data_IF_062790271360
#
_entry.id   IF_062790271360
#
_cell.length_a   1.000
_cell.length_b   1.000
_cell.length_c   1.000
_cell.angle_alpha   90.00
_cell.angle_beta   90.00
_cell.angle_gamma   90.00
#
_symmetry.space_group_name_H-M   'P 1'
#
loop_
_entity.id
_entity.type
_entity.pdbx_description
1 polymer ?
#
# COMPACT_ATOMS: atom_id res chain seq x y z
N UNK A 1 8.49 17.51 38.97
CA UNK A 1 7.54 16.47 38.48
C UNK A 1 7.66 16.81 37.09
N UNK A 2 8.00 16.08 36.42
CA UNK A 2 8.24 15.97 34.75
C UNK A 2 6.74 14.74 34.30
N UNK A 3 6.07 15.56 34.08
CA UNK A 3 4.52 14.66 33.17
C UNK A 3 5.69 14.23 32.30
N UNK A 4 5.38 12.67 32.33
CA UNK A 4 5.52 11.85 31.11
C UNK A 4 4.33 12.04 29.94
N UNK A 5 4.71 12.55 29.01
CA UNK A 5 4.03 12.92 27.09
C UNK A 5 3.38 11.90 27.23
N UNK A 6 2.30 11.57 27.07
CA UNK A 6 2.00 9.83 26.45
C UNK A 6 2.55 9.62 25.05
N UNK A 7 3.56 8.50 25.16
CA UNK A 7 4.24 8.18 23.46
C UNK A 7 2.87 8.29 22.56
N UNK A 8 3.15 8.77 21.33
CA UNK A 8 2.18 8.76 20.11
C UNK A 8 2.10 7.38 19.68
N UNK A 9 2.46 6.52 20.19
CA UNK A 9 2.27 4.48 19.09
C UNK A 9 0.88 4.60 20.29
N UNK A 10 0.39 4.77 21.45
CA UNK A 10 -0.38 4.22 22.46
C UNK A 10 -1.41 4.40 21.69
N UNK A 11 -2.16 5.10 20.75
CA UNK A 11 -3.93 4.96 20.11
C UNK A 11 -3.78 5.62 18.77
N UNK A 12 -3.17 4.60 17.75
CA UNK A 12 -3.28 4.87 16.27
C UNK A 12 -3.87 3.57 16.06
N UNK A 13 -5.14 3.92 15.55
CA UNK A 13 -6.05 2.72 14.88
C UNK A 13 -4.89 1.92 13.80
N UNK A 14 -5.34 0.75 13.53
CA UNK A 14 -4.70 -0.03 12.62
C UNK A 14 -4.23 0.50 11.42
N UNK A 15 -5.33 0.98 10.35
CA UNK A 15 -5.24 1.97 9.69
C UNK A 15 -4.24 2.83 9.36
N UNK A 16 -4.52 4.03 11.02
CA UNK A 16 -3.34 5.08 11.35
C UNK A 16 -1.55 4.96 11.09
N UNK A 17 -1.91 3.61 11.67
CA UNK A 17 -0.40 2.49 11.58
C UNK A 17 0.07 2.31 10.33
N UNK A 18 -0.69 1.57 9.54
CA UNK A 18 -0.46 1.20 8.13
C UNK A 18 -0.55 2.42 7.16
N UNK A 19 -0.89 3.18 7.63
CA UNK A 19 -0.14 4.71 7.11
C UNK A 19 0.86 5.50 7.25
N UNK A 20 1.03 5.45 8.58
CA UNK A 20 2.47 6.13 8.49
C UNK A 20 3.51 5.13 8.74
N UNK A 21 3.74 3.30 8.68
CA UNK A 21 4.16 2.63 8.04
C UNK A 21 4.56 2.44 6.48
N UNK A 22 3.71 3.16 5.98
CA UNK A 22 3.68 2.88 4.03
C UNK A 22 4.21 4.49 3.98
N UNK A 23 4.18 5.29 4.89
CA UNK A 23 4.93 7.23 4.22
C UNK A 23 5.95 6.99 4.78
N UNK A 24 6.03 6.17 5.82
CA UNK A 24 7.68 6.43 6.35
C UNK A 24 8.94 5.46 5.67
N UNK A 25 8.30 4.12 5.21
CA UNK A 25 8.84 3.51 4.45
C UNK A 25 9.98 3.83 2.87
N UNK A 26 11.60 3.98 3.06
CA UNK A 26 11.66 3.93 1.80
C UNK A 26 12.04 3.18 0.92
N UNK A 27 11.15 1.94 0.99
CA UNK A 27 11.02 1.30 0.31
C UNK A 27 9.89 1.68 -0.83
N UNK A 28 9.93 0.87 -2.17
CA UNK A 28 8.67 1.22 -3.24
C UNK A 28 7.84 -0.38 -2.73
N UNK A 29 6.52 0.36 -2.21
CA UNK A 29 5.25 -0.55 -1.44
C UNK A 29 4.25 -0.27 -2.98
N UNK A 30 3.48 -1.65 -3.19
CA UNK A 30 2.16 -1.57 -3.73
C UNK A 30 1.27 -2.63 -3.38
N UNK A 31 0.27 -2.69 -3.24
CA UNK A 31 -0.67 -3.43 -2.78
C UNK A 31 -1.18 -3.36 -4.49
N UNK A 32 -1.16 -4.66 -4.68
CA UNK A 32 -2.16 -5.22 -5.73
C UNK A 32 -3.30 -6.47 -5.40
N UNK A 33 -4.13 -6.34 -6.60
CA UNK A 33 -5.53 -7.25 -6.30
C UNK A 33 -4.99 -8.24 -8.03
N UNK A 34 -5.34 -9.72 -7.43
CA UNK A 34 -5.64 -10.98 -8.29
C UNK A 34 -6.54 -10.55 -9.45
N UNK A 35 -6.28 -10.75 -10.80
CA UNK A 35 -7.05 -11.13 -11.79
C UNK A 35 -7.23 -12.48 -12.27
N UNK A 36 -8.42 -13.35 -11.71
CA UNK A 36 -8.11 -14.43 -12.42
C UNK A 36 -9.16 -14.46 -13.75
N UNK A 37 -8.60 -15.76 -14.30
CA UNK A 37 -9.40 -15.96 -15.78
C UNK A 37 -10.92 -16.23 -15.68
N UNK A 38 -11.98 -15.35 -16.63
CA UNK A 38 -13.41 -16.05 -16.61
C UNK A 38 -13.36 -17.57 -16.51
N UNK A 39 -14.38 -18.09 -15.57
CA UNK A 39 -14.87 -19.38 -15.83
C UNK A 39 -13.49 -20.59 -14.92
N UNK A 40 -12.13 -19.81 -14.67
CA UNK A 40 -10.80 -20.58 -14.48
C UNK A 40 -10.82 -19.64 -12.98
N UNK A 41 -11.50 -19.98 -12.23
CA UNK A 41 -10.81 -19.52 -10.89
C UNK A 41 -9.85 -19.07 -9.88
N UNK A 42 -8.64 -20.44 -10.54
CA UNK A 42 -7.20 -20.38 -9.78
C UNK A 42 -6.43 -20.09 -10.89
N UNK A 43 -6.72 -19.79 -12.34
CA UNK A 43 -5.74 -19.20 -13.34
C UNK A 43 -5.66 -17.42 -13.29
N UNK A 44 -4.48 -17.18 -12.70
CA UNK A 44 -4.11 -15.86 -12.54
C UNK A 44 -3.61 -15.38 -14.05
N UNK A 45 -4.38 -14.51 -14.13
CA UNK A 45 -4.00 -13.97 -15.76
C UNK A 45 -3.76 -12.39 -15.88
N UNK A 46 -3.36 -11.75 -14.12
CA UNK A 46 -3.10 -10.07 -14.48
C UNK A 46 -3.26 -9.72 -12.40
N UNK A 47 -2.37 -8.69 -12.49
CA UNK A 47 -2.86 -7.94 -10.92
C UNK A 47 -3.28 -6.59 -11.31
N UNK A 48 -4.20 -6.06 -10.84
CA UNK A 48 -4.38 -5.11 -11.08
C UNK A 48 -3.92 -3.86 -9.45
N UNK A 49 -3.62 -2.73 -9.53
CA UNK A 49 -3.07 -1.74 -8.87
C UNK A 49 -4.29 -1.15 -8.13
N UNK A 50 -4.11 -1.43 -6.25
CA UNK A 50 -5.18 -1.20 -5.56
C UNK A 50 -4.39 0.19 -4.72
N UNK A 51 -3.29 0.36 -4.46
CA UNK A 51 -2.41 1.31 -3.85
C UNK A 51 -1.24 1.80 -4.04
N UNK A 52 -0.32 2.32 -4.28
CA UNK A 52 1.00 2.74 -3.95
C UNK A 52 1.27 3.70 -2.92
N UNK A 53 2.27 3.37 -1.83
CA UNK A 53 3.33 4.50 -1.32
C UNK A 53 4.15 5.88 -1.79
N UNK A 54 4.25 5.87 -1.26
CA UNK A 54 5.17 7.46 -2.00
C UNK A 54 6.33 7.03 -2.80
N UNK A 55 7.53 5.95 -2.22
CA UNK A 55 8.33 5.63 -2.75
C UNK A 55 8.33 4.84 -3.68
N UNK A 56 7.09 3.85 -4.25
CA UNK A 56 6.43 3.52 -5.15
C UNK A 56 5.65 4.50 -6.73
N UNK A 57 5.50 5.38 -5.99
CA UNK A 57 4.83 6.46 -6.68
C UNK A 57 5.95 7.46 -7.58
N UNK A 58 7.38 7.77 -6.79
CA UNK A 58 8.03 7.94 -7.32
C UNK A 58 9.33 7.20 -7.74
N UNK A 59 9.58 5.67 -7.90
CA UNK A 59 10.00 5.09 -8.68
C UNK A 59 9.34 5.10 -10.52
N UNK A 60 7.41 5.03 -9.92
CA UNK A 60 6.87 4.35 -11.15
C UNK A 60 6.81 5.09 -12.01
N UNK A 61 6.56 6.57 -11.03
CA UNK A 61 5.66 7.77 -11.49
C UNK A 61 4.61 7.53 -11.83
N UNK A 62 3.85 6.58 -10.79
CA UNK A 62 2.57 6.54 -11.25
C UNK A 62 1.77 7.23 -9.55
N UNK A 63 0.47 7.54 -9.91
CA UNK A 63 -0.44 8.49 -8.54
C UNK A 63 -0.79 7.42 -7.27
N UNK A 64 -1.28 7.42 -6.27
CA UNK A 64 -1.01 6.80 -5.07
C UNK A 64 -2.18 5.93 -5.46
N UNK A 65 -3.34 5.88 -6.34
CA UNK A 65 -4.32 5.27 -6.78
C UNK A 65 -4.38 4.94 -8.24
N UNK A 66 -3.66 3.70 -8.87
CA UNK A 66 -3.10 3.96 -10.27
C UNK A 66 -4.71 2.99 -10.66
N UNK A 67 -4.49 3.63 -12.72
CA UNK A 67 -5.96 3.21 -12.64
C UNK A 67 -5.31 2.59 -13.75
N UNK A 68 -5.11 0.79 -13.73
CA UNK A 68 -4.60 0.24 -14.56
C UNK A 68 -4.25 -1.11 -13.74
N UNK A 69 -4.04 -2.02 -14.61
CA UNK A 69 -2.99 -3.32 -14.24
C UNK A 69 -1.16 -3.36 -14.52
N UNK A 70 -1.19 -4.01 -13.61
CA UNK A 70 0.62 -4.57 -13.67
C UNK A 70 0.93 -5.35 -14.86
N UNK A 71 0.82 -4.65 -16.05
CA UNK A 71 1.20 -5.37 -17.15
C UNK A 71 2.82 -5.22 -17.65
N UNK A 72 3.53 -6.14 -17.01
CA UNK A 72 4.96 -6.24 -18.15
C UNK A 72 5.19 -5.48 -19.23
#
# INVERSE_FOLDING_TARGET
>A
MLASLPSPSAQLGTDALLQALLDASATGIAQLCPVYAAGQPQELVDFTYVRLNPAAQRLLGLPEYPVGSLRE
#
